data_IF_569679240146
#
_entry.id   IF_569679240146
#
_cell.length_a   1.000
_cell.length_b   1.000
_cell.length_c   1.000
_cell.angle_alpha   90.00
_cell.angle_beta   90.00
_cell.angle_gamma   90.00
#
_symmetry.space_group_name_H-M   'P 1'
#
loop_
_entity.id
_entity.type
_entity.pdbx_description
1 polymer ?
#
# COMPACT_ATOMS: atom_id res chain seq x y z
N UNK A 1 -1.72 6.25 37.95
CA UNK A 1 -2.67 5.15 38.42
C UNK A 1 -3.45 4.05 37.05
N UNK A 2 -3.37 2.69 37.37
CA UNK A 2 -4.22 1.65 36.52
C UNK A 2 -5.74 2.10 36.99
N UNK A 3 -5.89 2.27 36.04
CA UNK A 3 -8.09 2.27 36.30
C UNK A 3 -8.74 1.28 36.91
N UNK A 4 -9.44 0.97 38.20
CA UNK A 4 -9.59 -0.24 39.05
C UNK A 4 -10.86 -0.75 37.63
N UNK A 5 -10.67 -2.08 37.60
CA UNK A 5 -11.87 -3.08 36.61
C UNK A 5 -13.35 -2.55 37.33
N UNK A 6 -14.16 -2.33 36.44
CA UNK A 6 -15.73 -2.34 36.62
C UNK A 6 -15.90 -3.29 36.73
N UNK A 7 -16.72 -4.15 37.54
CA UNK A 7 -17.44 -5.34 38.24
C UNK A 7 -19.35 -4.39 38.07
N UNK A 8 -20.17 -5.64 37.85
CA UNK A 8 -21.15 -5.51 38.37
C UNK A 8 -22.20 -6.24 38.75
N UNK A 9 -22.95 -5.75 39.82
CA UNK A 9 -23.20 -7.06 40.84
C UNK A 9 -24.94 -6.59 40.60
N UNK A 10 -25.79 -7.54 40.39
CA UNK A 10 -27.32 -7.51 39.68
C UNK A 10 -27.85 -8.59 41.21
N UNK A 11 -29.07 -8.16 41.84
CA UNK A 11 -29.49 -8.81 42.70
C UNK A 11 -30.99 -8.08 43.46
N UNK A 12 -31.88 -7.91 43.58
CA UNK A 12 -33.12 -7.81 43.75
C UNK A 12 -33.18 -7.90 45.43
N UNK A 13 -32.11 -8.26 46.19
CA UNK A 13 -31.90 -7.89 47.46
C UNK A 13 -30.58 -6.76 47.93
N UNK A 14 -31.36 -5.39 48.47
CA UNK A 14 -30.34 -4.64 48.90
C UNK A 14 -29.34 -5.20 49.76
N UNK A 15 -29.76 -5.63 51.07
CA UNK A 15 -28.45 -6.21 51.59
C UNK A 15 -27.62 -7.05 51.23
N UNK A 16 -27.69 -7.92 49.64
CA UNK A 16 -26.85 -8.63 49.34
C UNK A 16 -25.94 -7.81 48.57
N UNK A 17 -26.64 -6.79 47.62
CA UNK A 17 -25.91 -5.80 46.83
C UNK A 17 -24.65 -5.11 47.91
N UNK A 18 -25.53 -4.98 49.53
CA UNK A 18 -24.16 -4.20 50.10
C UNK A 18 -23.11 -4.72 50.46
N UNK A 19 -23.21 -6.51 51.04
CA UNK A 19 -22.63 -7.14 51.16
C UNK A 19 -21.58 -7.35 50.00
N UNK A 20 -21.94 -7.78 49.00
CA UNK A 20 -20.81 -7.71 47.86
C UNK A 20 -20.19 -7.01 47.29
N UNK A 21 -20.76 -5.41 47.74
CA UNK A 21 -19.88 -3.53 47.17
C UNK A 21 -19.05 -3.85 48.68
N UNK A 22 -19.19 -3.89 49.88
CA UNK A 22 -17.87 -4.11 50.63
C UNK A 22 -16.58 -5.32 50.62
N UNK A 23 -17.20 -6.87 50.26
CA UNK A 23 -16.24 -7.73 49.50
C UNK A 23 -15.23 -6.87 48.61
N UNK A 24 -15.75 -6.37 47.57
CA UNK A 24 -15.00 -6.45 46.23
C UNK A 24 -14.81 -4.66 45.67
N UNK A 25 -14.89 -3.37 46.72
CA UNK A 25 -14.72 -2.18 47.07
C UNK A 25 -13.55 -1.82 46.59
N UNK A 26 -12.46 -2.78 47.10
CA UNK A 26 -10.64 -2.38 47.36
C UNK A 26 -10.33 -2.72 46.20
N UNK A 27 -10.75 -3.31 45.86
CA UNK A 27 -10.15 -4.15 44.44
C UNK A 27 -10.61 -3.75 43.05
N UNK A 28 -12.09 -3.38 42.61
CA UNK A 28 -12.66 -2.92 41.74
C UNK A 28 -13.52 -1.79 42.10
N UNK A 29 -13.47 -1.36 40.60
CA UNK A 29 -15.00 -0.18 40.79
C UNK A 29 -15.90 -1.31 40.34
N UNK A 30 -16.75 -0.99 41.99
CA UNK A 30 -18.10 -1.74 41.88
C UNK A 30 -19.36 -1.09 41.39
N UNK A 31 -20.75 -1.45 40.43
CA UNK A 31 -21.46 -0.85 40.09
C UNK A 31 -22.45 -2.12 40.67
N UNK A 32 -23.85 -1.73 40.79
CA UNK A 32 -24.99 -2.32 41.59
C UNK A 32 -26.16 -2.50 40.46
N UNK A 33 -27.13 -2.78 40.41
CA UNK A 33 -28.58 -2.61 40.28
C UNK A 33 -29.30 -3.59 41.06
N UNK A 34 -30.80 -3.14 41.31
CA UNK A 34 -31.95 -3.90 42.02
C UNK A 34 -32.74 -4.94 40.62
N UNK A 35 -32.34 -5.01 39.47
CA UNK A 35 -32.84 -5.54 38.25
C UNK A 35 -32.17 -5.68 37.24
N UNK A 36 -32.34 -6.29 36.73
CA UNK A 36 -31.90 -6.27 35.22
C UNK A 36 -32.10 -6.12 33.66
N UNK A 37 -33.39 -5.11 34.32
CA UNK A 37 -33.49 -4.10 33.47
C UNK A 37 -32.72 -2.87 33.57
N UNK A 38 -32.30 -2.85 35.34
CA UNK A 38 -30.98 -1.30 35.01
C UNK A 38 -30.12 -1.94 35.49
N UNK A 39 -29.69 -3.04 35.14
CA UNK A 39 -27.92 -3.50 34.99
C UNK A 39 -28.14 -3.36 33.67
N UNK A 40 -28.84 -3.53 32.76
CA UNK A 40 -28.76 -3.48 31.15
C UNK A 40 -28.59 -1.81 30.99
N UNK A 41 -29.02 -0.91 31.80
CA UNK A 41 -29.00 0.29 31.49
C UNK A 41 -27.39 0.70 31.85
N UNK A 42 -26.98 0.22 32.89
CA UNK A 42 -26.07 0.65 33.70
C UNK A 42 -24.72 -0.51 32.61
N UNK A 43 -24.77 -1.16 31.62
CA UNK A 43 -23.90 -1.73 30.90
C UNK A 43 -24.43 -0.92 29.46
N UNK A 44 -25.14 -0.35 29.37
CA UNK A 44 -24.73 0.89 27.94
C UNK A 44 -24.37 2.09 28.52
N UNK A 45 -24.30 2.53 29.93
CA UNK A 45 -23.81 3.89 30.05
C UNK A 45 -22.40 3.76 30.35
N UNK A 46 -21.67 2.41 31.45
CA UNK A 46 -21.07 2.79 32.08
C UNK A 46 -19.55 1.58 31.42
N UNK A 47 -20.04 0.98 30.30
CA UNK A 47 -19.14 0.33 29.33
C UNK A 47 -17.70 0.94 29.44
N UNK A 48 -16.67 -0.01 29.27
CA UNK A 48 -16.90 -1.74 29.36
C UNK A 48 -16.68 -2.11 31.22
N UNK A 49 -17.43 -3.21 30.85
CA UNK A 49 -17.38 -3.71 32.47
C UNK A 49 -16.82 -4.91 32.33
N UNK A 50 -16.40 -5.34 33.28
CA UNK A 50 -15.18 -6.94 33.51
C UNK A 50 -16.38 -8.29 33.81
N UNK A 51 -16.43 -7.85 34.82
CA UNK A 51 -17.62 -8.75 35.08
C UNK A 51 -19.33 -8.56 35.88
N UNK A 52 -19.65 -9.38 35.03
CA UNK A 52 -21.12 -9.27 36.16
C UNK A 52 -21.39 -11.02 36.84
N UNK A 53 -21.98 -10.41 37.87
CA UNK A 53 -22.12 -11.23 39.07
C UNK A 53 -24.11 -11.12 39.10
N UNK A 54 -24.81 -11.80 39.10
CA UNK A 54 -26.32 -11.73 39.01
C UNK A 54 -26.72 -12.79 39.92
N UNK A 55 -27.80 -12.67 40.71
CA UNK A 55 -28.39 -13.88 41.17
C UNK A 55 -29.34 -14.33 40.14
N UNK A 56 -29.55 -15.67 40.41
CA UNK A 56 -30.75 -16.26 39.20
C UNK A 56 -32.22 -15.89 39.31
N UNK A 57 -32.60 -15.75 40.72
CA UNK A 57 -33.44 -15.34 40.76
C UNK A 57 -34.71 -14.11 40.83
N UNK A 58 -34.86 -13.22 39.87
CA UNK A 58 -34.82 -11.87 39.96
C UNK A 58 -36.42 -11.54 39.90
N UNK A 59 -37.07 -10.66 39.86
CA UNK A 59 -38.55 -10.68 39.17
C UNK A 59 -38.36 -10.00 38.14
N UNK A 60 -39.31 -10.08 36.92
CA UNK A 60 -39.60 -10.09 35.52
C UNK A 60 -38.79 -10.61 34.77
N UNK A 61 -37.02 -11.06 34.93
CA UNK A 61 -36.55 -11.61 34.01
C UNK A 61 -35.09 -12.28 35.15
N UNK A 62 -35.23 -13.86 34.79
CA UNK A 62 -34.25 -14.51 35.10
C UNK A 62 -32.80 -13.65 34.94
N UNK A 63 -31.62 -14.51 36.17
CA UNK A 63 -30.27 -13.96 35.92
C UNK A 63 -29.46 -14.79 34.38
N UNK A 64 -30.18 -16.08 34.07
CA UNK A 64 -29.75 -16.95 32.66
C UNK A 64 -30.48 -15.53 31.56
N UNK A 65 -31.43 -15.62 31.33
CA UNK A 65 -31.89 -14.46 30.23
C UNK A 65 -31.62 -13.45 30.26
N UNK A 66 -31.00 -12.64 31.62
CA UNK A 66 -30.38 -11.24 31.56
C UNK A 66 -28.63 -11.44 30.66
N UNK A 67 -28.11 -12.75 31.18
CA UNK A 67 -27.16 -12.90 30.76
C UNK A 67 -26.92 -13.30 29.71
N UNK A 68 -27.51 -13.90 29.12
CA UNK A 68 -27.74 -14.21 27.11
C UNK A 68 -27.98 -12.49 26.45
N UNK A 69 -28.41 -12.14 27.09
CA UNK A 69 -28.48 -10.67 26.79
C UNK A 69 -27.05 -9.67 26.80
N UNK A 70 -26.54 -9.64 27.83
CA UNK A 70 -25.21 -9.50 28.29
C UNK A 70 -24.25 -9.92 27.30
N UNK A 71 -24.42 -11.27 26.85
CA UNK A 71 -23.37 -12.27 25.85
C UNK A 71 -23.84 -11.63 24.23
N UNK A 72 -25.24 -11.13 24.15
CA UNK A 72 -25.14 -10.74 22.83
C UNK A 72 -24.44 -9.24 22.64
N UNK A 73 -24.14 -8.08 23.39
CA UNK A 73 -24.49 -7.13 23.36
C UNK A 73 -23.07 -6.68 24.27
N UNK A 74 -22.40 -7.26 24.72
CA UNK A 74 -21.24 -7.27 25.51
C UNK A 74 -20.50 -8.36 25.67
N UNK A 75 -20.07 -9.01 24.33
CA UNK A 75 -19.41 -10.39 24.49
C UNK A 75 -18.07 -10.50 25.48
N UNK A 76 -17.36 -9.44 25.55
CA UNK A 76 -15.99 -9.61 26.30
C UNK A 76 -16.64 -9.79 27.99
N UNK A 77 -17.52 -9.32 28.47
CA UNK A 77 -17.81 -9.51 29.48
C UNK A 77 -18.06 -10.87 30.18
N UNK A 78 -17.43 -11.15 31.40
CA UNK A 78 -17.66 -12.58 31.73
C UNK A 78 -18.69 -12.51 32.94
N UNK A 79 -19.47 -13.37 32.87
CA UNK A 79 -20.56 -13.68 32.70
C UNK A 79 -21.19 -14.88 34.05
N UNK A 80 -21.01 -14.65 35.51
CA UNK A 80 -21.03 -15.23 36.77
C UNK A 80 -22.91 -14.99 37.35
N UNK A 81 -22.85 -16.20 37.56
CA UNK A 81 -24.22 -16.44 38.11
C UNK A 81 -24.64 -16.95 39.80
N UNK A 82 -25.55 -15.96 40.49
CA UNK A 82 -25.68 -16.86 41.92
C UNK A 82 -26.63 -17.31 41.48
N UNK A 83 -26.61 -19.09 42.93
CA UNK A 83 -28.02 -19.69 43.06
C UNK A 83 -28.13 -19.76 43.75
N UNK A 84 -29.11 -19.99 44.67
CA UNK A 84 -29.47 -20.33 45.70
C UNK A 84 -29.73 -22.04 45.88
N UNK A 85 -30.21 -22.68 44.38
CA UNK A 85 -30.96 -24.01 44.49
C UNK A 85 -30.48 -24.64 43.26
N UNK A 86 -30.80 -26.01 42.85
CA UNK A 86 -29.97 -26.87 42.47
C UNK A 86 -30.60 -27.09 41.00
N UNK A 87 -31.06 -26.03 40.41
CA UNK A 87 -31.60 -26.40 39.15
C UNK A 87 -30.81 -26.63 38.08
N UNK A 88 -30.04 -27.72 37.95
CA UNK A 88 -29.21 -28.10 37.00
C UNK A 88 -28.91 -28.34 35.63
N UNK A 89 -30.51 -28.15 35.01
CA UNK A 89 -30.65 -28.47 33.77
C UNK A 89 -30.85 -27.24 33.10
N UNK A 90 -31.11 -26.14 33.85
CA UNK A 90 -31.25 -24.85 32.86
C UNK A 90 -29.69 -24.27 32.95
N UNK A 91 -28.83 -24.28 34.07
CA UNK A 91 -27.98 -24.00 34.23
C UNK A 91 -26.97 -24.55 33.25
N UNK A 92 -26.85 -26.00 33.00
CA UNK A 92 -25.93 -27.03 31.92
C UNK A 92 -26.31 -26.54 31.11
N UNK A 93 -27.29 -26.01 30.40
CA UNK A 93 -27.71 -25.39 29.10
C UNK A 93 -27.27 -23.66 28.63
N UNK A 94 -27.62 -22.84 29.80
CA UNK A 94 -26.57 -21.31 29.78
C UNK A 94 -25.27 -21.45 29.71
N UNK A 95 -24.50 -23.01 30.42
CA UNK A 95 -23.23 -23.05 30.07
C UNK A 95 -22.60 -23.56 28.79
N UNK A 96 -23.37 -24.47 28.48
CA UNK A 96 -22.79 -25.36 27.27
C UNK A 96 -23.47 -24.23 25.77
N UNK A 97 -24.69 -23.07 26.09
CA UNK A 97 -24.84 -22.10 24.99
C UNK A 97 -23.55 -20.83 25.08
N UNK A 98 -22.82 -21.05 26.00
CA UNK A 98 -21.55 -20.11 26.62
C UNK A 98 -21.71 -18.75 26.88
N UNK A 99 -23.19 -18.73 27.43
CA UNK A 99 -24.16 -17.38 28.00
C UNK A 99 -22.99 -17.17 29.53
N UNK A 100 -22.88 -18.44 30.16
CA UNK A 100 -22.26 -18.59 31.30
C UNK A 100 -20.74 -18.51 31.48
N UNK A 101 -20.07 -18.12 32.54
CA UNK A 101 -18.61 -18.21 32.75
C UNK A 101 -18.34 -19.32 33.65
N UNK A 102 -19.28 -19.11 34.85
CA UNK A 102 -19.24 -19.76 36.10
C UNK A 102 -20.20 -19.55 37.01
N UNK A 103 -20.98 -20.66 37.76
CA UNK A 103 -22.08 -20.57 38.66
C UNK A 103 -21.51 -20.47 40.14
N UNK A 104 -22.20 -19.69 41.06
CA UNK A 104 -21.51 -20.28 42.83
C UNK A 104 -22.50 -20.27 43.56
N UNK A 105 -23.25 -21.36 44.13
CA UNK A 105 -23.62 -21.59 45.24
C UNK A 105 -23.95 -20.49 46.43
N UNK A 106 -24.94 -20.26 46.85
CA UNK A 106 -25.17 -19.83 48.06
C UNK A 106 -25.57 -20.53 49.48
N UNK A 107 -25.10 -20.79 50.76
CA UNK A 107 -24.07 -19.50 50.59
C UNK A 107 -22.41 -19.68 50.33
N UNK A 108 -21.87 -18.80 49.71
CA UNK A 108 -20.62 -19.00 49.23
C UNK A 108 -19.41 -18.26 50.39
N UNK A 109 -18.60 -19.04 49.88
CA UNK A 109 -17.24 -18.61 51.07
C UNK A 109 -16.43 -17.70 50.21
N UNK A 110 -16.20 -16.29 51.12
CA UNK A 110 -15.98 -15.08 50.62
C UNK A 110 -14.55 -14.98 49.72
N UNK A 111 -13.61 -15.90 50.14
CA UNK A 111 -12.51 -15.79 49.48
C UNK A 111 -12.45 -16.55 48.03
N UNK A 112 -13.07 -18.10 48.16
CA UNK A 112 -13.43 -18.38 46.63
C UNK A 112 -14.15 -17.63 45.85
N UNK A 113 -14.81 -17.13 46.09
CA UNK A 113 -15.96 -16.01 45.44
C UNK A 113 -15.19 -14.64 44.54
N UNK A 114 -14.26 -14.34 45.70
CA UNK A 114 -12.75 -13.45 45.04
C UNK A 114 -12.39 -14.03 44.37
N UNK A 115 -11.59 -14.93 44.60
CA UNK A 115 -10.70 -15.72 43.81
C UNK A 115 -11.17 -16.11 42.06
N UNK A 116 -13.17 -16.44 41.90
CA UNK A 116 -13.55 -16.70 40.92
C UNK A 116 -13.52 -15.49 40.04
N UNK A 117 -14.01 -14.39 40.90
CA UNK A 117 -13.95 -12.65 40.39
C UNK A 117 -12.65 -12.74 39.34
N UNK A 118 -11.96 -12.59 40.32
CA UNK A 118 -10.38 -12.12 40.19
C UNK A 118 -10.20 -13.00 38.47
N UNK A 119 -9.86 -14.29 38.43
CA UNK A 119 -9.82 -14.49 37.37
C UNK A 119 -10.90 -14.38 36.16
N UNK A 120 -12.13 -14.17 36.26
CA UNK A 120 -13.18 -13.59 35.62
C UNK A 120 -12.58 -12.19 34.92
N UNK A 121 -12.52 -11.26 35.78
CA UNK A 121 -11.53 -10.01 35.32
C UNK A 121 -10.58 -10.28 34.32
N UNK A 122 -9.72 -10.92 35.10
CA UNK A 122 -8.60 -11.57 34.03
C UNK A 122 -8.65 -12.02 32.69
N UNK A 123 -9.70 -12.76 32.72
CA UNK A 123 -9.77 -13.55 31.35
C UNK A 123 -10.85 -12.39 29.98
N UNK A 124 -11.30 -11.11 30.77
CA UNK A 124 -11.99 -10.08 30.74
C UNK A 124 -11.08 -9.34 29.65
N UNK A 125 -9.63 -9.18 30.50
CA UNK A 125 -8.63 -8.45 30.15
C UNK A 125 -7.75 -8.91 28.89
N UNK A 126 -7.77 -10.42 29.12
CA UNK A 126 -6.91 -11.52 28.36
C UNK A 126 -7.90 -11.18 27.05
N UNK A 127 -9.26 -11.15 26.95
CA UNK A 127 -10.23 -10.97 25.37
C UNK A 127 -9.83 -9.48 24.83
N UNK A 128 -9.90 -8.17 25.72
CA UNK A 128 -9.69 -7.23 25.42
C UNK A 128 -8.57 -6.75 24.59
N UNK A 129 -7.51 -7.47 24.83
CA UNK A 129 -5.83 -7.86 24.99
C UNK A 129 -5.87 -8.06 23.66
N UNK A 130 -6.11 -9.51 23.72
CA UNK A 130 -6.48 -10.21 21.97
C UNK A 130 -7.49 -9.35 21.06
N UNK A 131 -8.35 -9.33 21.32
CA UNK A 131 -9.01 -8.08 20.30
C UNK A 131 -7.72 -6.94 20.02
N UNK A 132 -7.76 -6.02 20.69
CA UNK A 132 -6.49 -4.95 20.42
C UNK A 132 -5.26 -5.20 19.53
N UNK A 133 -4.66 -6.49 20.19
CA UNK A 133 -3.92 -7.26 19.83
C UNK A 133 -4.10 -7.63 17.99
N UNK A 134 -4.89 -8.02 17.91
CA UNK A 134 -5.69 -8.39 16.66
C UNK A 134 -5.86 -7.64 15.60
N UNK A 135 -6.51 -6.11 16.02
CA UNK A 135 -6.59 -4.87 15.59
C UNK A 135 -5.34 -4.24 15.01
N UNK A 136 -4.37 -3.82 15.56
CA UNK A 136 -2.82 -3.55 15.53
C UNK A 136 -2.23 -4.35 14.87
N UNK A 137 -2.28 -5.78 14.90
CA UNK A 137 -1.79 -6.52 13.70
C UNK A 137 -2.09 -6.09 12.47
N UNK A 138 -3.85 -5.90 12.24
CA UNK A 138 -4.50 -5.96 11.13
C UNK A 138 -3.90 -5.09 10.23
N UNK A 139 -3.53 -3.40 11.20
CA UNK A 139 -3.66 -2.84 11.12
C UNK A 139 -1.98 -1.95 10.58
N UNK A 140 -1.31 -2.59 10.98
CA UNK A 140 0.03 -3.00 10.41
C UNK A 140 0.05 -3.93 9.29
N UNK A 141 -0.47 -4.19 9.00
CA UNK A 141 -0.40 -5.25 7.75
C UNK A 141 -1.24 -4.25 6.58
N UNK A 142 -2.25 -3.72 6.87
CA UNK A 142 -3.14 -3.13 5.60
C UNK A 142 -2.18 -1.73 5.93
N UNK A 143 -0.93 -1.30 6.06
CA UNK A 143 -0.04 0.03 6.57
C UNK A 143 0.81 -0.10 5.77
N UNK A 144 1.64 -1.94 5.82
CA UNK A 144 2.67 -2.51 5.17
C UNK A 144 2.03 -2.74 3.85
N UNK A 145 1.29 -3.32 3.54
CA UNK A 145 0.60 -3.27 1.67
C UNK A 145 0.21 -2.44 1.42
N UNK A 146 0.11 -1.16 1.74
CA UNK A 146 -0.21 0.02 1.36
C UNK A 146 1.25 0.64 0.84
N UNK A 147 2.15 1.19 2.07
CA UNK A 147 3.45 1.19 1.70
C UNK A 147 3.90 0.67 0.52
N UNK A 148 3.99 -0.81 0.75
CA UNK A 148 4.73 -1.93 -0.54
C UNK A 148 3.99 -1.65 -1.98
N UNK A 149 2.47 -0.88 -2.15
CA UNK A 149 2.06 -0.89 -3.07
C UNK A 149 1.99 0.41 -3.80
N UNK A 150 2.96 1.16 -3.11
CA UNK A 150 3.42 2.79 -3.14
C UNK A 150 4.77 2.60 -4.12
N UNK A 151 5.58 1.26 -3.98
CA UNK A 151 7.12 1.23 -4.61
C UNK A 151 7.05 0.69 -5.97
N UNK A 152 7.95 1.40 -6.97
CA UNK A 152 7.57 0.95 -8.29
C UNK A 152 7.88 -0.40 -8.77
N UNK A 153 8.22 -1.07 -7.70
CA UNK A 153 8.73 -2.15 -7.92
C UNK A 153 7.48 -3.77 -7.10
N UNK A 154 7.63 -4.64 -8.50
CA UNK A 154 6.80 -5.67 -8.18
C UNK A 154 7.12 -6.29 -7.13
N UNK A 155 6.03 -7.10 -6.20
CA UNK A 155 7.04 -7.93 -5.31
C UNK A 155 5.52 -9.13 -5.06
N UNK A 156 5.78 -10.44 -5.55
CA UNK A 156 5.25 -11.46 -5.59
C UNK A 156 5.67 -12.34 -4.38
N UNK A 157 4.72 -12.65 -3.27
CA UNK A 157 5.82 -13.44 -2.38
C UNK A 157 4.81 -14.97 -2.40
N UNK A 158 5.59 -16.03 -2.16
CA UNK A 158 5.30 -17.53 -1.96
C UNK A 158 5.51 -17.84 -0.67
N UNK A 159 5.04 -18.60 -0.32
CA UNK A 159 5.92 -19.17 0.95
C UNK A 159 6.47 -21.03 0.51
N UNK A 160 6.98 -21.56 1.47
CA UNK A 160 7.97 -22.65 1.04
C UNK A 160 6.81 -23.70 0.35
N UNK A 161 5.67 -23.61 -0.03
CA UNK A 161 4.44 -24.76 -0.60
C UNK A 161 4.47 -23.92 -1.88
N UNK A 162 5.05 -22.51 -2.21
CA UNK A 162 4.64 -22.12 -3.51
C UNK A 162 3.23 -21.52 -3.62
N UNK A 163 2.67 -21.32 -2.58
CA UNK A 163 1.45 -20.81 -2.39
C UNK A 163 1.62 -18.94 -2.03
N UNK A 164 0.86 -18.22 -3.10
CA UNK A 164 1.49 -16.91 -3.11
C UNK A 164 0.52 -16.66 -1.77
N UNK A 165 1.75 -15.47 -0.84
CA UNK A 165 0.98 -15.20 0.31
C UNK A 165 0.53 -13.46 0.08
N UNK A 166 1.59 -12.72 -1.13
CA UNK A 166 1.20 -11.43 -0.74
C UNK A 166 1.73 -11.24 -2.56
N UNK A 167 1.29 -10.33 -3.27
CA UNK A 167 1.27 -9.74 -4.54
C UNK A 167 1.36 -8.38 -4.60
N UNK A 168 1.63 -6.88 -4.30
CA UNK A 168 1.65 -5.83 -4.28
C UNK A 168 1.19 -5.34 -5.87
N UNK A 169 0.66 -4.17 -6.06
CA UNK A 169 -0.35 -3.35 -7.39
C UNK A 169 0.78 -3.87 -8.12
N UNK A 170 2.45 -3.01 -8.27
CA UNK A 170 2.88 -2.96 -9.48
C UNK A 170 3.09 -4.72 -10.09
N UNK A 171 3.34 -5.70 -8.79
CA UNK A 171 3.44 -7.23 -9.53
C UNK A 171 1.92 -7.56 -10.27
N UNK A 172 0.71 -7.39 -9.36
CA UNK A 172 -0.54 -7.80 -10.48
C UNK A 172 -0.51 -7.15 -11.93
N UNK A 173 -0.29 -5.87 -11.93
CA UNK A 173 0.23 -5.35 -12.97
C UNK A 173 0.85 -5.53 -14.27
N UNK A 174 2.19 -5.38 -13.83
CA UNK A 174 3.25 -6.24 -14.71
C UNK A 174 3.00 -7.93 -15.27
N UNK A 175 2.38 -8.52 -14.60
CA UNK A 175 1.59 -9.56 -14.63
C UNK A 175 0.42 -9.98 -15.31
N UNK A 176 -0.69 -8.62 -15.54
CA UNK A 176 -1.46 -8.79 -16.18
C UNK A 176 -2.70 -9.62 -14.97
N UNK A 177 -2.69 -9.62 -14.03
CA UNK A 177 -3.87 -10.18 -13.03
C UNK A 177 -4.65 -9.86 -13.04
N UNK A 178 -5.92 -10.76 -13.10
CA UNK A 178 -7.11 -9.74 -12.77
C UNK A 178 -7.66 -10.45 -11.84
N UNK A 179 -7.31 -10.53 -10.95
CA UNK A 179 -7.72 -10.68 -9.08
C UNK A 179 -6.39 -10.33 -8.20
N UNK A 180 -6.73 -10.66 -6.79
CA UNK A 180 -6.21 -11.42 -5.77
C UNK A 180 -5.20 -12.38 -6.11
N UNK A 181 -4.10 -13.13 -6.34
CA UNK A 181 -3.46 -14.31 -6.39
C UNK A 181 -3.26 -14.89 -5.05
N UNK A 182 -3.94 -13.96 -3.91
CA UNK A 182 -3.19 -15.02 -2.45
C UNK A 182 -4.00 -15.96 -2.21
N UNK A 183 -3.58 -17.30 -1.96
CA UNK A 183 -3.87 -18.55 -1.72
C UNK A 183 -3.75 -19.35 -2.84
N UNK A 184 -3.20 -18.81 -4.15
CA UNK A 184 -3.02 -19.59 -5.46
C UNK A 184 -1.99 -20.02 -5.43
N UNK A 185 -1.31 -21.52 -6.16
CA UNK A 185 0.00 -22.07 -6.29
C UNK A 185 0.35 -20.84 -7.77
N UNK A 186 1.62 -20.94 -7.22
CA UNK A 186 2.42 -20.23 -8.22
C UNK A 186 2.78 -20.54 -9.36
N UNK A 187 2.45 -21.67 -9.53
CA UNK A 187 2.46 -22.45 -10.32
C UNK A 187 1.58 -22.20 -11.73
N UNK A 188 0.15 -21.60 -11.15
CA UNK A 188 -0.51 -21.81 -11.33
C UNK A 188 -1.16 -20.02 -11.99
N UNK A 189 -0.64 -19.55 -11.34
CA UNK A 189 -0.42 -17.99 -11.67
C UNK A 189 0.71 -18.01 -12.69
N UNK A 190 1.78 -18.82 -12.66
CA UNK A 190 2.26 -17.96 -13.91
C UNK A 190 2.32 -18.62 -15.36
N UNK A 191 1.45 -19.81 -14.86
CA UNK A 191 0.83 -20.99 -15.90
C UNK A 191 -0.44 -19.80 -17.20
N UNK A 192 -0.75 -18.87 -16.32
CA UNK A 192 -1.53 -17.48 -17.23
C UNK A 192 -1.00 -17.10 -19.04
N UNK A 193 -1.40 -16.81 -19.42
CA UNK A 193 -1.10 -15.94 -21.01
C UNK A 193 -0.06 -15.12 -21.30
N UNK A 194 1.02 -15.72 -21.95
CA UNK A 194 2.41 -14.35 -21.83
C UNK A 194 2.99 -14.69 -20.69
N UNK A 195 3.00 -15.57 -19.54
CA UNK A 195 3.95 -15.77 -19.17
C UNK A 195 5.15 -17.07 -18.90
N UNK A 196 4.88 -17.80 -19.62
CA UNK A 196 6.35 -18.26 -19.80
C UNK A 196 7.32 -18.29 -19.88
N UNK A 197 7.48 -17.19 -20.12
CA UNK A 197 9.73 -16.85 -20.01
C UNK A 197 9.23 -16.21 -18.65
N UNK A 198 8.38 -16.09 -17.78
CA UNK A 198 8.86 -15.56 -16.23
C UNK A 198 8.98 -16.89 -15.92
N UNK A 199 7.80 -17.97 -15.86
CA UNK A 199 8.20 -19.37 -15.07
C UNK A 199 9.29 -19.88 -15.13
N UNK A 200 9.62 -19.80 -16.89
CA UNK A 200 11.16 -20.65 -16.65
C UNK A 200 12.51 -19.68 -16.28
N UNK A 201 12.39 -18.73 -16.53
CA UNK A 201 13.43 -17.54 -15.79
C UNK A 201 13.58 -17.70 -14.16
N UNK A 202 12.27 -17.58 -12.99
CA UNK A 202 11.62 -18.12 -12.59
C UNK A 202 12.37 -19.45 -11.85
N UNK A 203 12.50 -20.38 -12.96
CA UNK A 203 12.44 -21.72 -12.16
C UNK A 203 13.96 -21.66 -12.14
N UNK A 204 14.75 -20.87 -12.96
CA UNK A 204 16.24 -20.98 -13.38
C UNK A 204 17.11 -20.14 -12.00
N UNK A 205 16.17 -19.01 -11.92
CA UNK A 205 16.60 -18.17 -10.59
C UNK A 205 16.52 -18.56 -9.18
N UNK A 206 15.66 -19.65 -9.35
CA UNK A 206 15.31 -20.06 -8.26
C UNK A 206 16.72 -21.34 -7.43
N UNK A 207 17.39 -21.73 -8.76
CA UNK A 207 18.73 -22.90 -8.53
C UNK A 207 20.32 -21.78 -8.05
N UNK A 208 19.92 -20.68 -8.82
CA UNK A 208 21.23 -19.51 -8.68
C UNK A 208 21.10 -18.88 -7.58
N UNK A 209 22.30 -18.26 -7.23
CA UNK A 209 22.65 -16.93 -5.86
C UNK A 209 21.68 -16.38 -5.95
N UNK A 210 21.57 -15.88 -4.39
CA UNK A 210 20.32 -14.70 -3.90
C UNK A 210 20.90 -13.51 -4.38
N UNK A 211 21.69 -13.43 -5.16
CA UNK A 211 22.42 -11.60 -6.08
C UNK A 211 21.25 -11.89 -7.42
N UNK A 212 21.25 -13.25 -8.24
CA UNK A 212 21.24 -13.19 -9.64
C UNK A 212 20.08 -12.33 -10.24
N UNK A 213 19.88 -12.04 -11.06
CA UNK A 213 18.89 -10.99 -12.10
C UNK A 213 19.00 -11.52 -13.39
N UNK A 214 17.92 -11.67 -14.54
CA UNK A 214 17.65 -12.14 -15.30
C UNK A 214 16.62 -11.15 -15.90
N UNK A 215 16.88 -10.43 -17.13
CA UNK A 215 16.01 -9.43 -18.20
C UNK A 215 15.32 -9.88 -19.01
N UNK A 216 13.97 -10.18 -18.68
CA UNK A 216 12.94 -10.58 -20.19
C UNK A 216 11.63 -10.02 -20.25
N UNK A 217 11.34 -10.67 -21.37
CA UNK A 217 9.95 -9.45 -22.16
C UNK A 217 8.75 -10.14 -22.31
N UNK A 218 7.70 -9.45 -21.15
CA UNK A 218 6.10 -10.25 -21.07
C UNK A 218 6.01 -9.37 -21.96
N UNK A 219 5.25 -10.17 -23.09
CA UNK A 219 3.96 -9.20 -23.85
C UNK A 219 2.64 -10.13 -23.67
N UNK A 220 1.37 -8.66 -23.44
CA UNK A 220 0.46 -9.45 -22.81
C UNK A 220 -0.55 -8.31 -23.91
N UNK A 221 -1.37 -8.80 -24.36
CA UNK A 221 -2.60 -8.63 -25.67
C UNK A 221 -1.31 -7.75 -26.12
N UNK A 222 -1.82 -6.07 -26.46
CA UNK A 222 -0.67 -5.31 -27.17
C UNK A 222 0.47 -4.57 -26.61
N UNK A 223 0.30 -4.75 -25.16
CA UNK A 223 1.39 -4.49 -24.70
C UNK A 223 2.71 -5.34 -24.04
N UNK A 224 4.20 -4.85 -24.88
CA UNK A 224 5.62 -5.53 -24.39
C UNK A 224 5.62 -4.88 -23.27
N UNK A 225 6.58 -5.24 -22.17
CA UNK A 225 6.83 -4.58 -20.83
C UNK A 225 8.14 -5.77 -21.09
N UNK A 226 9.58 -4.42 -20.64
CA UNK A 226 10.80 -5.87 -20.02
C UNK A 226 10.83 -5.26 -18.72
N UNK A 227 11.27 -6.18 -18.19
CA UNK A 227 11.36 -6.74 -16.92
C UNK A 227 12.44 -6.58 -16.50
N UNK A 228 13.13 -6.77 -15.52
CA UNK A 228 14.40 -7.47 -14.57
C UNK A 228 13.75 -8.02 -13.13
N UNK A 229 13.60 -9.48 -13.27
CA UNK A 229 13.34 -10.61 -12.52
C UNK A 229 14.34 -10.78 -11.45
N UNK A 230 14.23 -11.11 -9.90
CA UNK A 230 15.08 -11.42 -9.24
C UNK A 230 14.39 -12.20 -8.53
N UNK A 231 14.49 -13.49 -7.56
CA UNK A 231 14.18 -14.49 -7.25
C UNK A 231 15.08 -14.07 -5.47
N UNK A 232 14.38 -14.24 -4.57
CA UNK A 232 14.91 -13.82 -3.24
C UNK A 232 14.54 -14.92 -2.00
N UNK A 233 15.37 -15.33 -1.72
CA UNK A 233 14.58 -16.60 -0.72
C UNK A 233 14.36 -15.29 0.72
N UNK A 234 13.52 -15.58 1.50
CA UNK A 234 12.30 -14.80 2.92
C UNK A 234 13.00 -16.09 4.20
N UNK A 235 13.61 -15.09 4.91
CA UNK A 235 14.03 -16.03 6.02
C UNK A 235 15.34 -16.21 6.48
N UNK A 236 16.01 -16.62 7.78
CA UNK A 236 17.37 -17.12 7.65
C UNK A 236 17.73 -18.55 7.46
N UNK A 237 19.10 -18.03 6.63
CA UNK A 237 19.58 -19.24 6.14
C UNK A 237 19.18 -21.12 6.30
N UNK A 238 18.37 -20.87 7.97
CA UNK A 238 19.03 -22.36 8.40
C UNK A 238 17.28 -22.71 8.01
N UNK A 239 16.40 -21.13 7.80
CA UNK A 239 14.49 -21.53 8.28
C UNK A 239 14.28 -20.45 7.46
N UNK A 240 14.41 -20.84 5.69
CA UNK A 240 13.89 -20.22 4.80
C UNK A 240 11.98 -20.12 4.64
N UNK A 241 11.46 -19.10 5.05
CA UNK A 241 9.96 -18.79 5.63
C UNK A 241 9.58 -18.55 4.10
N UNK A 242 10.11 -18.36 2.87
CA UNK A 242 8.96 -18.66 1.72
C UNK A 242 10.84 -17.99 0.55
N UNK A 243 9.57 -17.27 -0.56
CA UNK A 243 10.43 -16.53 -1.49
C UNK A 243 9.75 -15.50 -2.15
N UNK A 244 10.40 -14.26 -2.21
CA UNK A 244 10.00 -13.32 -3.37
C UNK A 244 10.65 -12.97 -4.14
N UNK A 245 9.37 -12.96 -5.82
CA UNK A 245 9.47 -12.77 -6.72
C UNK A 245 9.98 -11.10 -7.08
N UNK A 246 11.22 -10.26 -6.82
CA UNK A 246 10.90 -8.80 -7.54
C UNK A 246 11.58 -8.33 -8.87
N UNK A 247 10.00 -7.76 -9.59
CA UNK A 247 9.81 -7.36 -11.17
C UNK A 247 10.05 -5.89 -10.91
N UNK A 248 11.37 -5.52 -12.05
CA UNK A 248 11.32 -4.33 -12.18
C UNK A 248 11.14 -3.62 -13.48
N UNK A 249 10.17 -3.45 -13.91
CA UNK A 249 10.12 -2.46 -15.05
C UNK A 249 11.38 -1.37 -15.46
N UNK A 250 11.37 -1.58 -16.51
CA UNK A 250 13.08 -1.40 -17.44
C UNK A 250 12.84 -1.43 -18.87
N UNK A 251 11.50 -1.14 -19.45
CA UNK A 251 11.37 -0.67 -20.72
C UNK A 251 11.88 0.78 -21.30
N UNK A 252 12.09 1.48 -20.41
CA UNK A 252 12.68 2.89 -20.66
C UNK A 252 14.18 2.76 -20.50
N UNK A 253 14.46 1.89 -20.14
CA UNK A 253 15.60 2.22 -20.42
C UNK A 253 16.89 1.95 -21.53
N UNK A 254 16.68 0.93 -22.39
CA UNK A 254 17.25 0.95 -23.65
C UNK A 254 16.71 2.36 -24.76
N UNK A 255 15.59 2.87 -24.26
CA UNK A 255 14.99 4.44 -25.10
C UNK A 255 15.68 5.46 -24.81
N UNK A 256 15.78 5.59 -23.19
CA UNK A 256 17.23 6.50 -22.31
C UNK A 256 18.17 6.35 -23.02
N UNK A 257 18.46 5.44 -23.25
CA UNK A 257 20.09 5.09 -23.45
C UNK A 257 19.98 5.82 -25.01
N UNK A 258 19.48 5.66 -26.26
CA UNK A 258 19.11 5.20 -27.41
C UNK A 258 18.62 7.41 -27.10
N UNK A 259 18.08 7.60 -26.43
CA UNK A 259 18.02 9.36 -26.41
C UNK A 259 19.07 10.24 -25.98
N UNK A 260 19.91 9.17 -24.82
CA UNK A 260 21.15 10.14 -24.52
C UNK A 260 22.59 9.85 -26.10
N UNK A 261 22.27 8.83 -26.68
CA UNK A 261 23.47 8.81 -27.75
C UNK A 261 22.59 9.92 -29.05
N UNK A 262 21.82 10.04 -29.05
CA UNK A 262 21.16 11.01 -29.97
C UNK A 262 21.72 12.68 -29.25
N UNK A 263 21.20 13.18 -28.38
CA UNK A 263 21.97 13.90 -27.50
C UNK A 263 23.50 14.33 -27.69
N UNK A 264 24.26 13.12 -27.58
CA UNK A 264 25.88 13.33 -27.75
C UNK A 264 25.84 13.77 -29.42
N UNK A 265 25.28 13.47 -30.14
CA UNK A 265 25.24 13.07 -31.61
C UNK A 265 24.72 15.13 -31.93
N UNK A 266 24.05 15.30 -31.51
CA UNK A 266 23.57 16.38 -31.60
C UNK A 266 25.05 17.86 -31.31
N UNK A 267 25.44 17.54 -29.76
CA UNK A 267 26.40 18.23 -29.59
C UNK A 267 27.70 18.07 -30.29
N UNK A 268 28.53 16.98 -30.94
CA UNK A 268 29.17 16.72 -31.42
C UNK A 268 29.58 17.86 -32.75
N UNK A 269 30.75 18.05 -32.90
CA UNK A 269 31.29 19.24 -33.63
C UNK A 269 31.36 19.16 -35.39
N UNK A 270 31.24 17.72 -35.69
CA UNK A 270 31.48 17.82 -37.13
C UNK A 270 30.01 18.20 -38.11
N UNK A 271 30.15 17.91 -40.01
CA UNK A 271 29.13 17.87 -40.28
C UNK A 271 28.14 19.37 -40.67
N UNK A 272 27.19 19.28 -41.15
CA UNK A 272 26.19 20.86 -41.28
C UNK A 272 24.96 20.26 -39.86
N UNK A 273 24.43 21.81 -39.54
CA UNK A 273 23.58 21.86 -38.24
C UNK A 273 22.53 21.16 -38.78
N UNK A 274 21.85 21.75 -40.00
CA UNK A 274 20.70 21.09 -40.71
C UNK A 274 20.30 19.93 -40.26
N UNK A 275 20.90 19.19 -41.42
CA UNK A 275 20.61 18.00 -41.50
C UNK A 275 20.57 16.88 -40.30
N UNK A 276 21.33 17.34 -38.96
CA UNK A 276 21.54 16.85 -38.10
C UNK A 276 20.54 16.92 -37.36
N UNK A 277 20.10 18.26 -37.19
CA UNK A 277 18.59 18.46 -36.84
C UNK A 277 17.53 17.85 -37.43
N UNK A 278 17.41 17.62 -38.35
CA UNK A 278 16.24 17.26 -39.32
C UNK A 278 16.60 15.56 -38.90
N UNK A 279 17.57 15.13 -38.75
CA UNK A 279 17.83 13.61 -38.36
C UNK A 279 17.16 12.97 -37.21
N UNK A 280 17.96 14.02 -35.91
CA UNK A 280 17.57 14.33 -34.60
C UNK A 280 16.06 13.99 -34.44
N UNK A 281 15.16 15.24 -35.35
CA UNK A 281 13.70 15.37 -35.10
C UNK A 281 13.21 13.87 -35.79
N UNK A 282 13.19 13.61 -36.53
CA UNK A 282 12.73 12.31 -37.18
C UNK A 282 13.59 11.46 -36.22
N UNK A 283 14.74 10.88 -35.55
CA UNK A 283 14.73 9.67 -34.53
C UNK A 283 14.10 9.60 -33.16
N UNK A 284 13.56 10.79 -32.55
CA UNK A 284 12.93 11.25 -31.64
C UNK A 284 12.01 11.19 -31.70
N UNK A 285 11.00 11.25 -33.30
CA UNK A 285 10.04 11.41 -33.19
C UNK A 285 9.43 9.58 -32.81
N UNK A 286 10.16 8.66 -34.01
CA UNK A 286 10.40 7.54 -33.43
C UNK A 286 10.33 7.04 -31.84
N UNK A 287 11.19 7.63 -31.28
CA UNK A 287 11.82 7.58 -30.12
C UNK A 287 9.92 7.57 -28.93
N UNK A 288 9.51 8.73 -29.52
CA UNK A 288 8.01 9.39 -29.07
C UNK A 288 7.01 7.89 -29.34
N UNK A 289 7.23 8.04 -30.17
CA UNK A 289 5.88 6.86 -30.77
C UNK A 289 6.16 5.50 -30.24
N UNK A 290 7.38 5.22 -29.87
CA UNK A 290 7.74 3.83 -29.25
C UNK A 290 7.34 4.04 -27.51
N UNK A 291 7.80 5.34 -27.03
CA UNK A 291 7.06 5.41 -25.65
C UNK A 291 5.56 5.51 -25.44
N UNK A 292 4.92 6.24 -26.30
CA UNK A 292 3.27 5.97 -26.44
C UNK A 292 2.67 4.76 -26.77
N UNK A 293 3.12 4.03 -27.56
CA UNK A 293 2.72 2.45 -27.46
C UNK A 293 3.34 1.51 -26.39
N UNK A 294 4.03 1.42 -25.70
CA UNK A 294 4.94 0.94 -24.61
C UNK A 294 3.58 1.44 -23.54
N UNK A 295 2.17 1.81 -23.45
CA UNK A 295 1.42 1.93 -22.52
C UNK A 295 1.46 0.91 -21.46
N UNK A 296 2.72 1.30 -20.32
CA UNK A 296 2.39 1.14 -19.05
C UNK A 296 2.62 2.77 -18.30
N UNK A 297 2.18 2.60 -17.40
CA UNK A 297 1.95 3.78 -16.38
C UNK A 297 3.47 3.56 -15.49
N UNK A 298 4.15 3.58 -16.38
CA UNK A 298 5.85 3.32 -15.35
C UNK A 298 5.89 5.17 -15.26
N UNK A 299 6.39 5.90 -13.79
CA UNK A 299 7.21 6.49 -14.04
C UNK A 299 8.62 7.04 -15.02
N UNK A 300 9.31 5.86 -14.98
CA UNK A 300 10.01 5.99 -16.15
C UNK A 300 10.12 6.20 -17.39
N UNK A 301 9.41 5.54 -18.05
CA UNK A 301 8.17 6.27 -19.18
C UNK A 301 7.66 7.91 -19.41
N UNK A 302 7.15 7.98 -18.33
CA UNK A 302 6.55 9.01 -18.27
C UNK A 302 7.49 10.35 -18.25
N UNK A 303 8.43 10.29 -17.58
CA UNK A 303 9.68 11.17 -16.91
C UNK A 303 10.72 11.12 -18.68
N UNK A 304 10.70 10.04 -19.14
CA UNK A 304 11.40 10.14 -20.48
C UNK A 304 10.71 10.68 -21.78
N UNK A 305 9.31 10.98 -22.03
CA UNK A 305 8.35 11.20 -22.73
C UNK A 305 8.33 12.85 -22.70
N UNK A 306 7.94 12.83 -21.34
CA UNK A 306 8.86 14.69 -20.97
C UNK A 306 9.85 15.09 -21.71
N UNK A 307 10.75 14.27 -21.69
CA UNK A 307 12.29 14.86 -21.74
C UNK A 307 12.00 14.70 -23.36
N UNK A 308 11.59 13.65 -24.02
CA UNK A 308 11.54 13.46 -25.08
C UNK A 308 10.91 14.89 -25.89
N UNK A 309 9.68 15.16 -25.15
CA UNK A 309 8.75 16.29 -25.77
C UNK A 309 9.16 17.69 -25.56
N UNK A 310 9.90 18.06 -24.46
CA UNK A 310 11.01 19.48 -24.43
C UNK A 310 12.03 19.37 -25.30
N UNK A 311 12.34 17.95 -25.57
CA UNK A 311 13.72 18.33 -27.10
C UNK A 311 13.22 18.45 -28.18
N UNK A 312 12.37 17.99 -28.82
CA UNK A 312 11.40 18.29 -30.03
C UNK A 312 11.30 19.19 -30.16
N UNK A 313 10.48 19.70 -29.03
CA UNK A 313 10.30 21.75 -29.40
C UNK A 313 11.17 22.03 -29.56
N UNK A 314 12.50 22.21 -29.18
CA UNK A 314 13.43 22.83 -28.81
C UNK A 314 14.63 22.63 -30.10
N UNK A 315 14.55 21.18 -31.17
CA UNK A 315 14.69 21.15 -32.58
C UNK A 315 13.98 21.59 -32.85
N UNK A 316 12.35 21.48 -32.93
CA UNK A 316 11.37 22.43 -33.94
C UNK A 316 11.84 24.09 -34.13
N UNK A 317 12.03 24.79 -33.04
CA UNK A 317 12.09 26.14 -33.09
C UNK A 317 13.71 26.66 -33.72
N UNK A 318 14.91 25.59 -33.24
CA UNK A 318 16.00 25.64 -33.94
C UNK A 318 15.87 25.73 -35.73
N UNK A 319 15.14 24.88 -35.94
CA UNK A 319 14.83 24.36 -37.42
C UNK A 319 14.23 25.59 -38.47
N UNK A 320 13.00 25.77 -37.43
CA UNK A 320 12.42 27.20 -37.73
C UNK A 320 13.30 28.33 -37.78
N UNK A 321 14.00 28.47 -36.60
CA UNK A 321 14.56 30.09 -36.81
C UNK A 321 15.99 30.00 -38.06
N UNK A 322 16.60 29.00 -38.21
CA UNK A 322 17.40 28.48 -39.73
C UNK A 322 16.74 28.91 -40.74
N UNK A 323 15.49 28.14 -41.26
CA UNK A 323 14.31 27.88 -41.89
C UNK A 323 14.36 29.40 -42.26
N UNK A 324 13.99 30.69 -41.64
CA UNK A 324 13.51 31.60 -41.85
C UNK A 324 14.09 32.63 -41.73
N UNK A 325 15.70 32.35 -41.69
CA UNK A 325 16.93 33.57 -42.02
C UNK A 325 17.29 33.04 -43.22
N UNK A 326 17.36 31.73 -43.72
CA UNK A 326 17.66 31.73 -45.76
C UNK A 326 16.28 32.09 -46.80
N UNK A 327 15.04 31.30 -45.51
CA UNK A 327 13.84 31.85 -46.85
C UNK A 327 13.43 32.76 -46.99
N UNK A 328 13.52 33.73 -45.82
CA UNK A 328 13.05 35.22 -45.78
C UNK A 328 13.80 36.44 -45.93
N UNK A 329 13.47 37.38 -46.68
CA UNK A 329 14.45 38.12 -47.06
C UNK A 329 14.62 39.12 -45.57
N UNK A 330 13.58 39.25 -44.72
CA UNK A 330 13.74 39.94 -43.76
C UNK A 330 12.72 39.55 -42.55
N UNK A 331 12.83 38.20 -41.93
CA UNK A 331 12.52 37.77 -41.05
C UNK A 331 12.30 38.77 -40.08
N UNK A 332 11.23 38.50 -39.03
CA UNK A 332 10.51 39.37 -37.48
C UNK A 332 11.99 39.05 -36.92
N UNK A 333 13.25 39.97 -36.46
CA UNK A 333 13.99 39.82 -35.75
C UNK A 333 13.79 39.33 -33.87
N UNK A 334 12.87 39.80 -33.95
CA UNK A 334 12.16 39.90 -32.01
C UNK A 334 11.96 38.31 -32.44
N UNK A 335 10.58 37.93 -33.54
CA UNK A 335 10.40 36.65 -32.81
C UNK A 335 10.86 35.56 -33.26
N UNK A 336 12.66 35.66 -33.95
CA UNK A 336 13.58 34.73 -34.13
C UNK A 336 14.19 34.99 -32.66
N UNK A 337 14.43 36.01 -31.71
CA UNK A 337 15.10 36.21 -30.73
C UNK A 337 13.75 35.01 -29.39
N UNK A 338 12.64 35.46 -29.66
CA UNK A 338 11.95 34.74 -28.71
C UNK A 338 11.41 33.06 -28.86
N UNK A 339 11.77 32.94 -30.25
CA UNK A 339 11.80 31.19 -30.68
C UNK A 339 13.13 30.38 -30.09
N UNK A 340 13.94 31.43 -30.22
CA UNK A 340 15.51 30.88 -29.87
C UNK A 340 15.41 30.86 -28.36
N UNK A 341 14.91 31.46 -27.38
CA UNK A 341 14.81 31.54 -25.92
C UNK A 341 13.78 30.65 -25.28
N UNK A 342 12.86 30.35 -25.87
CA UNK A 342 11.85 28.83 -25.44
C UNK A 342 12.69 28.16 -26.27
N UNK A 343 13.58 27.53 -27.03
CA UNK A 343 13.68 26.64 -27.65
C UNK A 343 15.46 26.35 -26.46
N UNK A 344 15.79 27.41 -26.20
CA UNK A 344 17.02 27.10 -25.32
C UNK A 344 16.59 26.67 -23.66
N UNK A 345 15.39 27.44 -23.42
CA UNK A 345 14.85 26.77 -21.86
C UNK A 345 14.68 25.11 -21.90
N UNK A 346 13.93 24.99 -23.32
CA UNK A 346 13.46 23.93 -23.43
C UNK A 346 14.23 22.38 -24.11
N UNK A 347 15.57 22.68 -24.31
CA UNK A 347 16.92 21.99 -24.07
C UNK A 347 17.00 21.35 -22.89
N UNK A 348 17.38 19.96 -22.95
CA UNK A 348 17.44 19.32 -21.56
C UNK A 348 18.44 19.28 -21.15
N UNK A 349 19.79 19.90 -21.66
CA UNK A 349 21.46 20.30 -20.67
C UNK A 349 21.58 21.85 -21.21
N UNK A 350 21.18 22.63 -20.25
CA UNK A 350 20.67 23.84 -20.34
C UNK A 350 22.12 24.81 -20.48
N UNK A 351 23.25 24.06 -19.44
CA UNK A 351 24.70 24.67 -19.59
C UNK A 351 25.37 24.35 -21.11
N UNK A 352 24.65 23.26 -21.55
CA UNK A 352 26.09 22.75 -22.96
C UNK A 352 24.94 22.99 -24.21
N UNK A 353 24.39 24.31 -24.38
CA UNK A 353 24.28 24.34 -25.81
C UNK A 353 24.81 23.80 -26.97
N UNK A 354 24.78 22.96 -28.08
CA UNK A 354 25.50 22.51 -29.14
C UNK A 354 26.03 23.86 -29.61
N UNK A 355 27.45 23.34 -29.96
CA UNK A 355 28.50 25.14 -30.45
C UNK A 355 27.57 25.90 -31.81
N UNK A 356 27.19 25.08 -32.64
CA UNK A 356 26.64 25.27 -33.67
C UNK A 356 25.08 25.98 -33.41
N UNK A 357 24.30 25.59 -32.64
CA UNK A 357 23.22 26.05 -32.03
C UNK A 357 23.55 27.44 -31.68
N UNK A 358 24.76 27.52 -30.32
CA UNK A 358 25.31 28.85 -30.14
C UNK A 358 25.33 29.75 -31.11
N UNK A 359 26.28 29.64 -32.36
CA UNK A 359 26.70 30.25 -33.40
C UNK A 359 25.05 31.10 -34.11
N UNK A 360 23.97 29.91 -34.11
CA UNK A 360 22.76 30.64 -34.65
C UNK A 360 22.24 31.40 -34.12
N UNK A 361 21.89 31.45 -32.33
CA UNK A 361 21.31 32.19 -31.70
C UNK A 361 22.38 33.41 -31.78
N UNK A 362 23.86 33.73 -31.47
CA UNK A 362 24.47 34.88 -32.07
C UNK A 362 24.44 35.62 -33.23
N UNK A 363 23.92 34.69 -34.33
CA UNK A 363 23.46 35.28 -35.75
C UNK A 363 22.25 36.30 -35.71
N UNK A 364 21.25 35.40 -34.72
CA UNK A 364 19.74 35.96 -34.42
C UNK A 364 19.92 37.03 -33.80
N UNK A 365 21.32 37.09 -32.66
CA UNK A 365 21.00 38.42 -31.44
C UNK A 365 21.96 39.61 -32.76
N UNK A 366 22.71 39.28 -33.31
CA UNK A 366 23.47 40.39 -34.04
C UNK A 366 22.11 40.79 -35.23
N UNK A 367 21.85 40.03 -35.67
CA UNK A 367 20.39 40.53 -36.71
C UNK A 367 19.37 41.42 -35.80
N UNK A 368 18.93 41.25 -34.86
CA UNK A 368 17.88 42.09 -33.90
C UNK A 368 18.58 43.12 -33.55
N UNK A 369 20.05 43.69 -33.66
CA UNK A 369 20.93 44.75 -32.87
C UNK A 369 21.46 45.34 -33.99
N UNK A 370 21.51 45.02 -35.03
CA UNK A 370 21.67 45.67 -36.23
C UNK A 370 20.87 46.12 -37.72
N UNK A 371 19.41 44.76 -37.51
CA UNK A 371 18.78 45.28 -38.39
C UNK A 371 18.80 44.42 -39.73
N UNK A 372 20.64 43.65 -40.29
CA UNK A 372 20.67 43.11 -41.53
C UNK A 372 20.78 41.95 -41.02
N UNK A 373 20.08 41.38 -42.15
CA UNK A 373 20.00 39.78 -42.45
C UNK A 373 21.07 38.92 -42.57
N UNK A 374 21.72 38.32 -41.15
CA UNK A 374 23.03 37.34 -41.87
C UNK A 374 22.92 36.29 -42.80
N UNK A 375 22.06 36.15 -43.46
CA UNK A 375 21.32 35.29 -45.13
C UNK A 375 21.50 35.67 -46.20
N UNK A 376 21.68 37.10 -46.14
CA UNK A 376 21.38 37.68 -47.39
C UNK A 376 23.01 38.26 -47.74
N UNK A 377 23.19 38.37 -48.90
CA UNK A 377 24.54 38.84 -49.31
C UNK A 377 24.64 40.56 -49.13
N UNK A 378 25.44 41.60 -48.19
CA UNK A 378 25.09 43.22 -48.08
C UNK A 378 24.99 43.06 -49.56
N UNK A 379 24.83 44.06 -50.17
CA UNK A 379 23.89 44.64 -51.69
C UNK A 379 25.23 45.88 -51.37
#
# INVERSE_FOLDING_TARGET
>A
MSERARILIVDDEEAILETMTFTFEDEYEVLTATSARDALAVLGAQAPIAAVITDQRMPEMTGVEFLAQVCERHPTTTRIILTGYADGDAMVRAINEGHVYAYVTKPWEPDDLKQLVHRAVELHRLLLTNERLLEDVQQANRFLAAAIDEIPMGALVVDRAGVVRAANRPARAYLGLRGDPRGQAIEEVLAGEGLGELRETTARLRESDDTAYEELELTQGDVSLRLRLAVRTIGQDEQPIGRVLLLREISHEPLRRRFEELLNDIQSEGGALRPRLEKAQHELAECAAQVKRGSVDSPGMAELAERISRTQTALEYWLAVDDALVREGYPDARLLLERMRIANSRWPLPEELPARVRALAARVEAYYQTGENPGQPVL
#
